data_IF_153510643557
#
_entry.id   IF_153510643557
#
_cell.length_a   1.000
_cell.length_b   1.000
_cell.length_c   1.000
_cell.angle_alpha   90.00
_cell.angle_beta   90.00
_cell.angle_gamma   90.00
#
_symmetry.space_group_name_H-M   'P 1'
#
loop_
_entity.id
_entity.type
_entity.pdbx_description
1 polymer ?
#
# COMPACT_ATOMS: atom_id res chain seq x y z
N UNK A 1 42.07 -16.34 -20.21
CA UNK A 1 41.21 -17.59 -20.39
C UNK A 1 39.75 -15.96 -21.02
N UNK A 2 40.43 -16.36 -22.85
CA UNK A 2 39.43 -15.30 -23.41
C UNK A 2 38.43 -16.06 -24.49
N UNK A 3 37.40 -15.62 -24.18
CA UNK A 3 36.22 -16.37 -24.96
C UNK A 3 35.61 -15.57 -26.05
N UNK A 4 36.33 -15.34 -27.44
CA UNK A 4 35.95 -13.98 -28.69
C UNK A 4 34.71 -14.85 -29.29
N UNK A 5 33.49 -14.48 -29.49
CA UNK A 5 32.29 -15.26 -30.14
C UNK A 5 31.90 -14.42 -30.99
N UNK A 6 32.09 -14.92 -32.17
CA UNK A 6 31.70 -14.31 -33.66
C UNK A 6 30.21 -14.81 -34.24
N UNK A 7 29.97 -13.83 -34.90
CA UNK A 7 28.21 -14.04 -35.08
C UNK A 7 28.28 -14.78 -36.93
N UNK A 8 26.85 -14.86 -36.82
CA UNK A 8 26.28 -14.18 -38.42
C UNK A 8 25.24 -13.64 -37.89
N UNK A 9 24.97 -12.17 -38.75
CA UNK A 9 24.57 -12.08 -40.41
C UNK A 9 23.74 -12.82 -40.83
N UNK A 10 22.64 -11.70 -41.16
CA UNK A 10 21.67 -11.36 -42.33
C UNK A 10 20.91 -12.94 -42.30
N UNK A 11 19.49 -11.68 -42.71
CA UNK A 11 17.73 -11.98 -43.42
C UNK A 11 17.54 -11.23 -43.31
N UNK A 12 17.10 -10.28 -44.45
CA UNK A 12 16.26 -9.20 -44.98
C UNK A 12 15.10 -9.86 -45.40
N UNK A 13 14.12 -10.34 -44.91
CA UNK A 13 12.71 -10.26 -45.93
C UNK A 13 11.80 -9.53 -46.21
N UNK A 14 11.66 -9.13 -46.75
CA UNK A 14 11.15 -7.82 -47.62
C UNK A 14 9.26 -8.40 -48.43
N UNK A 15 7.95 -8.37 -47.44
CA UNK A 15 7.18 -8.96 -47.92
C UNK A 15 6.19 -7.37 -47.89
N UNK A 16 6.21 -6.53 -49.00
CA UNK A 16 5.17 -6.04 -49.71
C UNK A 16 4.02 -7.05 -50.77
N UNK A 17 2.90 -6.70 -50.07
CA UNK A 17 1.31 -7.17 -50.21
C UNK A 17 0.57 -6.95 -49.39
N UNK A 18 -0.77 -6.73 -49.64
CA UNK A 18 -1.54 -5.54 -50.40
C UNK A 18 -3.07 -5.27 -49.99
N UNK A 19 -3.78 -4.85 -50.32
CA UNK A 19 -5.27 -4.64 -50.80
C UNK A 19 -6.28 -4.53 -49.33
N UNK A 20 -6.70 -3.07 -49.44
CA UNK A 20 -7.95 -3.07 -49.91
C UNK A 20 -8.88 -3.80 -49.14
N UNK A 21 -9.85 -3.31 -48.56
CA UNK A 21 -11.43 -2.91 -48.56
C UNK A 21 -11.64 -3.80 -47.04
N UNK A 22 -12.12 -3.10 -46.27
CA UNK A 22 -13.90 -3.64 -45.43
C UNK A 22 -13.81 -2.52 -44.60
N UNK A 23 -14.38 -1.10 -44.68
CA UNK A 23 -15.04 -0.46 -43.57
C UNK A 23 -16.54 -0.70 -43.36
N UNK A 24 -16.48 -1.97 -42.21
CA UNK A 24 -18.03 -1.79 -41.59
C UNK A 24 -17.66 -2.79 -40.18
N UNK A 25 -17.30 -2.18 -39.55
CA UNK A 25 -17.41 -2.33 -37.82
C UNK A 25 -18.09 -1.26 -36.64
N UNK A 26 -19.02 -0.96 -37.28
CA UNK A 26 -19.77 0.23 -36.27
C UNK A 26 -21.03 -0.67 -35.42
N UNK A 27 -20.67 -0.53 -34.39
CA UNK A 27 -21.99 -1.33 -33.75
C UNK A 27 -21.45 -3.02 -32.51
N UNK A 28 -20.36 -2.75 -31.60
CA UNK A 28 -20.59 -3.38 -29.95
C UNK A 28 -19.91 -2.59 -29.43
N UNK A 29 -19.92 -1.73 -28.73
CA UNK A 29 -19.03 -1.35 -27.80
C UNK A 29 -20.49 -1.10 -26.36
N UNK A 30 -21.07 -2.65 -26.27
CA UNK A 30 -21.45 -2.67 -25.39
C UNK A 30 -20.75 -3.52 -23.99
N UNK A 31 -20.42 -2.63 -23.09
CA UNK A 31 -19.48 -2.80 -21.95
C UNK A 31 -19.25 -1.51 -21.05
N UNK A 32 -20.16 -0.79 -21.29
CA UNK A 32 -20.55 0.11 -19.56
C UNK A 32 -21.53 -0.73 -18.70
N UNK A 33 -22.31 -1.94 -19.29
CA UNK A 33 -22.88 -2.66 -18.34
C UNK A 33 -22.03 -3.45 -17.50
N UNK A 34 -21.16 -3.84 -17.49
CA UNK A 34 -20.08 -4.78 -16.81
C UNK A 34 -19.45 -3.42 -15.67
N UNK A 35 -19.62 -2.34 -15.66
CA UNK A 35 -18.84 -1.36 -14.56
C UNK A 35 -19.89 -0.63 -13.37
N UNK A 36 -20.90 -0.80 -14.01
CA UNK A 36 -22.67 -0.23 -12.96
C UNK A 36 -22.77 -1.36 -11.97
N UNK A 37 -22.60 -2.78 -12.19
CA UNK A 37 -22.57 -3.80 -11.25
C UNK A 37 -21.98 -3.65 -10.06
N UNK A 38 -20.66 -3.49 -10.78
CA UNK A 38 -19.19 -3.34 -10.13
C UNK A 38 -19.37 -2.08 -8.58
N UNK A 39 -20.13 -1.08 -9.35
CA UNK A 39 -20.13 0.32 -8.75
C UNK A 39 -21.21 0.32 -8.07
N UNK A 40 -22.13 -0.29 -8.22
CA UNK A 40 -23.67 -0.57 -7.33
C UNK A 40 -23.01 -1.56 -5.97
N UNK A 41 -22.85 -2.76 -6.43
CA UNK A 41 -22.61 -3.70 -5.02
C UNK A 41 -21.17 -3.29 -4.42
N UNK A 42 -20.38 -2.56 -4.91
CA UNK A 42 -19.36 -1.84 -3.85
C UNK A 42 -20.14 -0.75 -3.07
N UNK A 43 -20.92 0.15 -3.79
CA UNK A 43 -21.91 0.88 -3.44
C UNK A 43 -23.10 0.48 -2.10
N UNK A 44 -23.47 -0.62 -2.40
CA UNK A 44 -24.34 -1.43 -1.64
C UNK A 44 -23.75 -2.26 -0.66
N UNK A 45 -22.59 -2.72 -0.41
CA UNK A 45 -22.05 -2.99 0.65
C UNK A 45 -21.74 -2.20 1.68
N UNK A 46 -21.05 -1.21 1.03
CA UNK A 46 -20.65 -0.13 1.62
C UNK A 46 -21.93 0.71 2.43
N UNK A 47 -22.99 1.31 1.77
CA UNK A 47 -24.18 1.62 2.53
C UNK A 47 -24.75 0.49 3.37
N UNK A 48 -24.92 -1.10 3.30
CA UNK A 48 -24.80 -1.86 4.34
C UNK A 48 -24.55 -1.84 5.52
N UNK A 49 -23.05 -1.38 5.28
CA UNK A 49 -21.61 -1.33 6.60
C UNK A 49 -22.50 0.16 6.90
N UNK A 50 -23.04 1.01 6.95
CA UNK A 50 -23.37 2.43 7.46
C UNK A 50 -24.52 2.34 8.08
N UNK A 51 -25.63 1.35 7.85
CA UNK A 51 -26.72 1.12 8.44
C UNK A 51 -26.68 0.18 9.76
N UNK A 52 -25.52 -0.61 9.48
CA UNK A 52 -25.42 -1.60 10.55
C UNK A 52 -24.66 -0.74 12.37
N UNK A 53 -24.84 0.16 12.73
CA UNK A 53 -24.02 0.58 13.72
C UNK A 53 -25.22 0.32 14.74
N UNK A 54 -24.45 -0.37 16.07
CA UNK A 54 -25.52 -0.12 16.84
C UNK A 54 -25.16 1.07 17.60
N UNK A 55 -26.48 1.41 18.33
CA UNK A 55 -27.06 1.54 19.12
C UNK A 55 -26.02 1.48 20.62
N UNK A 56 -24.61 1.28 20.67
CA UNK A 56 -24.04 1.19 22.10
C UNK A 56 -24.56 2.11 23.25
N UNK A 57 -25.76 2.16 24.14
CA UNK A 57 -25.65 2.84 25.10
C UNK A 57 -25.40 1.52 25.90
N UNK A 58 -24.65 2.94 26.54
CA UNK A 58 -23.67 2.83 27.34
C UNK A 58 -24.58 2.69 29.46
N UNK A 59 -24.44 1.62 29.99
CA UNK A 59 -24.96 1.09 31.32
C UNK A 59 -23.21 0.65 31.98
N UNK A 60 -23.01 1.36 32.30
CA UNK A 60 -22.07 1.04 33.38
C UNK A 60 -22.93 0.55 35.05
N UNK A 61 -22.16 -0.15 35.78
CA UNK A 61 -22.60 -0.64 37.70
C UNK A 61 -20.79 -0.47 37.61
N UNK A 62 -20.10 -0.06 37.71
CA UNK A 62 -19.03 -0.34 38.64
C UNK A 62 -19.46 -0.10 40.02
N UNK A 63 -19.55 -1.21 40.85
CA UNK A 63 -19.42 -1.19 42.12
C UNK A 63 -19.73 -2.63 42.92
N UNK A 64 -18.17 -3.40 43.55
CA UNK A 64 -17.72 -3.83 43.88
C UNK A 64 -15.85 -4.36 44.06
N UNK A 65 -15.45 -4.00 45.10
CA UNK A 65 -15.36 -3.64 46.56
C UNK A 65 -15.39 -5.27 47.45
N UNK A 66 -13.97 -5.41 47.81
CA UNK A 66 -13.10 -6.89 48.75
C UNK A 66 -12.40 -7.11 47.63
N UNK A 67 -11.02 -7.33 48.48
CA UNK A 67 -10.17 -7.32 49.85
C UNK A 67 -8.72 -7.67 49.67
N UNK A 68 -7.75 -6.45 50.23
CA UNK A 68 -6.99 -7.18 50.68
C UNK A 68 -6.64 -8.49 51.91
N UNK A 69 -5.37 -9.24 51.06
CA UNK A 69 -4.70 -10.41 52.64
C UNK A 69 -3.29 -10.35 52.08
N UNK A 70 -2.37 -9.66 52.72
CA UNK A 70 -0.50 -9.92 52.39
C UNK A 70 -0.65 -11.28 52.87
N UNK A 71 0.04 -12.56 52.50
CA UNK A 71 0.73 -13.66 52.47
C UNK A 71 2.35 -13.50 53.05
N UNK A 72 2.91 -13.34 54.28
CA UNK A 72 4.18 -13.50 54.51
C UNK A 72 4.72 -14.98 54.45
N UNK A 73 5.56 -15.43 53.65
CA UNK A 73 6.29 -16.31 53.44
C UNK A 73 7.46 -17.05 53.22
N UNK A 74 8.41 -16.52 54.00
CA UNK A 74 9.79 -17.02 53.89
C UNK A 74 10.25 -18.55 53.96
N UNK A 75 10.82 -19.12 53.08
CA UNK A 75 11.58 -19.67 53.15
C UNK A 75 12.15 -19.79 51.83
N UNK A 76 13.63 -19.93 51.55
CA UNK A 76 15.09 -20.78 52.23
C UNK A 76 16.04 -21.55 51.28
N UNK A 77 17.23 -20.98 51.21
CA UNK A 77 18.23 -20.93 50.33
C UNK A 77 18.40 -22.69 50.17
N UNK A 78 18.31 -23.06 48.67
CA UNK A 78 19.42 -23.92 48.18
C UNK A 78 20.08 -23.91 47.18
N UNK A 79 21.38 -23.42 47.36
CA UNK A 79 22.30 -23.90 46.33
C UNK A 79 22.60 -25.61 46.08
N UNK A 80 22.56 -25.75 44.46
CA UNK A 80 23.58 -26.41 44.00
C UNK A 80 23.17 -26.65 42.16
N UNK A 81 24.24 -26.65 41.55
CA UNK A 81 24.66 -26.90 40.11
C UNK A 81 23.49 -27.77 39.29
N UNK A 82 23.59 -27.40 38.07
CA UNK A 82 23.54 -28.21 36.76
C UNK A 82 23.44 -27.25 35.90
N UNK A 83 24.30 -27.50 34.66
CA UNK A 83 24.86 -27.29 33.91
C UNK A 83 24.15 -27.62 32.59
N UNK A 84 23.47 -27.25 31.30
CA UNK A 84 23.84 -27.45 30.32
C UNK A 84 22.24 -28.12 29.98
N UNK A 85 21.35 -27.80 28.81
CA UNK A 85 20.80 -27.75 27.83
C UNK A 85 19.86 -26.53 27.39
N UNK A 86 19.20 -26.35 26.28
CA UNK A 86 18.42 -25.94 25.61
C UNK A 86 16.79 -25.70 25.57
N UNK A 87 16.84 -25.29 24.68
CA UNK A 87 15.33 -24.68 24.11
C UNK A 87 14.14 -23.74 24.48
N UNK A 88 14.33 -22.72 24.15
CA UNK A 88 12.83 -21.94 23.46
C UNK A 88 11.99 -21.45 24.41
N UNK A 89 11.94 -19.66 24.44
CA UNK A 89 10.22 -19.54 24.20
C UNK A 89 9.71 -19.05 22.87
N UNK A 90 8.87 -19.77 22.23
CA UNK A 90 8.19 -19.46 21.72
C UNK A 90 6.94 -18.54 22.15
N UNK A 91 6.48 -17.78 21.00
CA UNK A 91 5.32 -16.96 21.23
C UNK A 91 5.86 -15.73 22.19
N UNK A 92 5.65 -14.34 21.59
CA UNK A 92 4.30 -13.17 21.24
C UNK A 92 5.06 -12.43 20.13
N UNK A 93 3.88 -12.49 18.51
CA UNK A 93 4.30 -11.46 18.33
C UNK A 93 2.89 -11.07 18.57
N UNK A 94 3.01 -9.72 19.14
CA UNK A 94 2.22 -8.75 18.57
C UNK A 94 2.60 -7.68 17.45
N UNK A 95 1.17 -8.02 16.23
CA UNK A 95 1.61 -7.00 15.08
C UNK A 95 0.90 -5.76 15.73
N UNK A 96 1.89 -4.58 16.00
CA UNK A 96 1.54 -3.23 16.41
C UNK A 96 1.68 -2.66 14.74
N UNK A 97 -0.16 -2.61 14.27
CA UNK A 97 0.19 -1.66 12.81
C UNK A 97 0.70 -0.37 12.49
N UNK A 98 1.79 0.30 12.29
CA UNK A 98 1.83 1.51 12.12
C UNK A 98 1.59 2.09 11.20
N UNK A 99 1.04 3.26 11.36
CA UNK A 99 0.39 4.15 10.12
C UNK A 99 1.18 5.14 9.62
N UNK A 100 1.72 5.33 8.85
CA UNK A 100 2.39 6.45 7.40
C UNK A 100 3.81 7.03 7.35
N UNK A 101 4.37 6.65 6.44
CA UNK A 101 5.44 7.55 6.09
C UNK A 101 4.77 8.68 5.08
N UNK A 102 4.94 10.10 6.09
CA UNK A 102 5.03 10.92 5.23
C UNK A 102 5.91 11.54 3.73
N UNK A 103 5.19 11.18 2.62
CA UNK A 103 5.98 11.32 1.40
C UNK A 103 5.91 13.11 1.55
N UNK A 104 7.19 13.67 1.58
CA UNK A 104 7.38 14.99 0.76
C UNK A 104 6.68 14.98 -0.60
N UNK A 105 6.11 16.67 -0.87
CA UNK A 105 4.81 16.65 -1.73
C UNK A 105 5.66 17.12 -3.35
N UNK A 106 6.29 16.18 -3.59
CA UNK A 106 6.62 16.05 -5.19
C UNK A 106 5.25 15.45 -5.92
N UNK A 107 5.01 17.02 -6.96
CA UNK A 107 3.86 17.12 -7.65
C UNK A 107 4.30 16.12 -8.35
N UNK A 108 3.64 15.05 -8.03
CA UNK A 108 3.49 13.45 -8.96
C UNK A 108 2.17 13.40 -10.02
N UNK A 109 2.85 13.97 -11.12
CA UNK A 109 2.13 14.07 -12.58
C UNK A 109 1.72 12.83 -12.33
N UNK A 110 1.00 11.61 -12.21
CA UNK A 110 0.66 10.47 -11.89
C UNK A 110 -0.07 10.17 -13.45
N UNK A 111 0.70 10.29 -14.45
CA UNK A 111 -0.09 9.62 -15.46
C UNK A 111 0.05 8.41 -15.39
N UNK A 112 -1.16 7.51 -15.02
CA UNK A 112 -1.68 6.28 -14.89
C UNK A 112 -2.27 6.26 -16.16
N UNK A 113 -1.25 5.75 -17.14
CA UNK A 113 -1.77 5.45 -19.06
C UNK A 113 -3.05 4.54 -18.99
N UNK A 114 -3.13 4.29 -17.81
CA UNK A 114 -4.18 2.94 -17.53
C UNK A 114 -5.71 3.57 -17.85
N UNK A 115 -6.43 4.85 -17.84
CA UNK A 115 -7.66 5.50 -17.71
C UNK A 115 -7.42 6.08 -19.00
N UNK A 116 -8.19 5.68 -19.91
CA UNK A 116 -8.93 6.00 -21.35
C UNK A 116 -9.43 7.45 -21.41
N UNK A 117 -8.83 8.42 -21.34
CA UNK A 117 -9.52 9.78 -20.77
C UNK A 117 -10.58 9.61 -22.14
N UNK A 118 -10.63 9.08 -23.30
CA UNK A 118 -11.79 9.03 -24.37
C UNK A 118 -12.74 8.46 -23.64
N UNK A 119 -12.74 7.53 -22.70
CA UNK A 119 -13.59 6.75 -22.34
C UNK A 119 -14.58 7.53 -21.26
N UNK A 120 -13.51 8.86 -20.52
CA UNK A 120 -14.20 9.03 -19.41
C UNK A 120 -14.73 10.51 -20.49
N UNK A 121 -14.75 11.38 -21.48
CA UNK A 121 -15.78 11.69 -22.05
C UNK A 121 -17.30 11.26 -22.63
N UNK A 122 -16.88 10.21 -22.69
CA UNK A 122 -18.76 9.35 -22.92
C UNK A 122 -19.44 9.50 -21.59
N UNK A 123 -18.76 9.56 -20.77
CA UNK A 123 -20.11 9.33 -19.46
C UNK A 123 -21.09 10.40 -19.30
N UNK A 124 -22.37 10.39 -19.19
CA UNK A 124 -23.06 10.78 -19.04
C UNK A 124 -23.69 11.42 -17.68
N UNK A 125 -24.11 12.77 -17.11
CA UNK A 125 -24.64 13.05 -15.81
C UNK A 125 -23.05 13.41 -15.32
N UNK A 126 -22.07 14.25 -15.95
CA UNK A 126 -20.47 14.52 -14.94
C UNK A 126 -20.75 15.61 -13.95
N UNK A 127 -22.36 16.46 -14.09
CA UNK A 127 -22.65 17.24 -12.96
C UNK A 127 -22.38 16.63 -11.39
N UNK A 128 -23.40 15.05 -11.41
CA UNK A 128 -23.87 14.44 -10.83
C UNK A 128 -22.94 13.94 -9.89
N UNK A 129 -21.83 13.00 -10.65
CA UNK A 129 -20.75 12.50 -10.54
C UNK A 129 -19.82 13.54 -9.51
N UNK A 130 -19.44 14.41 -10.19
CA UNK A 130 -18.76 15.55 -9.46
C UNK A 130 -19.52 15.93 -8.43
N UNK A 131 -20.74 16.43 -8.12
CA UNK A 131 -21.68 16.38 -6.85
C UNK A 131 -21.49 15.38 -5.44
N UNK A 132 -21.55 14.15 -6.14
CA UNK A 132 -21.33 13.12 -5.02
C UNK A 132 -20.19 12.54 -4.76
N UNK A 133 -18.49 13.36 -5.37
CA UNK A 133 -17.75 12.87 -5.07
C UNK A 133 -16.95 14.00 -4.03
N UNK A 134 -17.74 15.11 -4.15
CA UNK A 134 -17.75 15.76 -3.04
C UNK A 134 -18.58 15.77 -1.82
N UNK A 135 -19.15 15.19 -1.89
CA UNK A 135 -20.77 14.99 -0.86
C UNK A 135 -19.36 13.56 0.01
N UNK A 136 -18.88 12.89 -0.82
CA UNK A 136 -18.12 11.45 -0.30
C UNK A 136 -16.91 12.11 0.49
N UNK A 137 -15.96 13.07 -0.50
CA UNK A 137 -15.12 13.87 0.19
C UNK A 137 -15.29 14.80 1.36
N UNK A 138 -16.50 15.34 1.74
CA UNK A 138 -16.91 16.05 2.64
C UNK A 138 -17.16 15.51 4.29
N UNK A 139 -17.82 14.24 3.86
CA UNK A 139 -18.44 13.00 4.75
C UNK A 139 -17.53 12.17 5.05
N UNK A 140 -16.33 11.63 4.12
CA UNK A 140 -15.36 10.33 4.80
C UNK A 140 -14.04 10.64 4.63
N UNK A 141 -13.91 11.15 5.69
CA UNK A 141 -12.10 11.93 6.10
C UNK A 141 -11.51 10.21 5.23
N UNK A 142 -11.87 9.25 5.85
CA UNK A 142 -10.74 8.42 5.37
C UNK A 142 -10.38 8.25 3.93
N UNK A 143 -11.63 8.73 3.19
CA UNK A 143 -11.18 9.01 1.22
C UNK A 143 -11.35 9.61 0.68
N UNK A 144 -10.81 10.80 1.59
CA UNK A 144 -10.42 12.33 0.84
C UNK A 144 -9.30 12.01 -0.23
N UNK A 145 -8.18 11.53 0.20
CA UNK A 145 -7.16 11.59 -0.90
C UNK A 145 -7.00 10.92 -2.08
N UNK A 146 -8.23 10.17 -1.63
CA UNK A 146 -8.67 9.09 -3.49
C UNK A 146 -9.51 10.11 -3.86
N UNK A 147 -10.54 10.47 -3.14
CA UNK A 147 -11.51 11.67 -3.84
C UNK A 147 -10.95 12.57 -4.62
N UNK A 148 -10.13 12.89 -3.64
CA UNK A 148 -9.21 14.69 -3.94
C UNK A 148 -8.46 13.99 -5.81
N UNK A 149 -7.78 12.92 -5.53
CA UNK A 149 -7.14 12.23 -6.77
C UNK A 149 -7.69 12.05 -8.04
N UNK A 150 -8.45 11.41 -7.60
CA UNK A 150 -9.92 11.18 -8.61
C UNK A 150 -10.45 12.27 -9.29
N UNK A 151 -11.14 13.53 -8.53
CA UNK A 151 -11.12 15.01 -8.81
C UNK A 151 -10.16 15.45 -9.77
N UNK A 152 -8.89 15.60 -9.45
CA UNK A 152 -7.88 16.16 -9.95
C UNK A 152 -7.85 15.62 -11.38
N UNK A 153 -7.82 14.36 -11.34
CA UNK A 153 -7.80 13.53 -12.75
C UNK A 153 -8.78 13.61 -13.48
N UNK A 154 -9.84 13.74 -13.22
CA UNK A 154 -11.33 14.29 -14.08
C UNK A 154 -10.82 15.72 -14.57
N UNK A 155 -10.81 16.63 -13.24
CA UNK A 155 -10.79 18.05 -14.09
C UNK A 155 -9.64 18.05 -14.69
N UNK A 156 -8.41 17.26 -15.62
CA UNK A 156 -7.60 17.44 -16.57
C UNK A 156 -8.33 17.39 -17.78
N UNK A 157 -9.00 16.41 -18.08
CA UNK A 157 -10.53 16.14 -18.96
C UNK A 157 -11.48 17.50 -19.51
N UNK A 158 -11.10 18.33 -20.91
CA UNK A 158 -11.97 19.69 -21.10
C UNK A 158 -13.62 19.14 -20.50
N UNK A 159 -13.72 18.23 -21.13
CA UNK A 159 -15.28 17.68 -21.07
C UNK A 159 -15.68 18.23 -19.28
N UNK A 160 -15.01 17.37 -18.31
CA UNK A 160 -15.25 17.57 -16.99
C UNK A 160 -15.09 19.21 -16.79
N UNK A 161 -14.01 20.00 -17.09
CA UNK A 161 -13.92 21.22 -16.81
C UNK A 161 -15.22 21.86 -17.67
N UNK A 162 -15.60 21.60 -18.42
CA UNK A 162 -16.82 22.46 -19.01
C UNK A 162 -18.32 22.17 -17.76
N UNK A 163 -18.44 20.92 -17.98
CA UNK A 163 -19.25 21.01 -16.65
C UNK A 163 -19.01 21.27 -15.21
N UNK A 164 -18.13 21.11 -15.14
CA UNK A 164 -17.38 21.62 -13.67
C UNK A 164 -17.89 23.49 -13.88
N UNK A 165 -17.58 24.31 -15.08
CA UNK A 165 -17.46 25.64 -15.23
C UNK A 165 -18.96 26.34 -15.14
N UNK A 166 -19.62 24.88 -15.78
CA UNK A 166 -21.58 25.66 -16.12
C UNK A 166 -22.01 25.33 -14.46
N UNK A 167 -21.27 24.96 -13.29
CA UNK A 167 -21.73 24.72 -12.44
C UNK A 167 -21.23 25.64 -11.25
N UNK A 168 -21.66 26.72 -10.72
CA UNK A 168 -21.64 28.00 -9.68
C UNK A 168 -21.42 27.25 -8.59
N UNK A 169 -22.37 26.78 -8.08
CA UNK A 169 -22.59 26.10 -6.33
C UNK A 169 -21.39 24.79 -6.39
N UNK A 170 -20.92 24.19 -7.72
CA UNK A 170 -19.60 23.13 -7.61
C UNK A 170 -18.52 24.55 -7.66
N UNK A 171 -18.31 24.99 -8.14
CA UNK A 171 -17.04 25.88 -8.10
C UNK A 171 -16.84 26.68 -6.80
N UNK A 172 -17.87 26.88 -6.21
CA UNK A 172 -17.69 27.38 -4.49
C UNK A 172 -17.74 26.49 -3.88
N UNK A 173 -17.95 25.03 -4.21
CA UNK A 173 -17.48 23.71 -3.55
C UNK A 173 -15.94 23.68 -3.28
N UNK A 174 -15.52 23.64 -4.46
CA UNK A 174 -14.38 23.40 -4.88
C UNK A 174 -13.19 24.18 -3.79
N UNK A 175 -13.87 25.37 -4.08
CA UNK A 175 -12.92 26.71 -3.36
C UNK A 175 -12.66 26.28 -2.48
N UNK A 176 -14.24 26.05 -1.33
CA UNK A 176 -13.92 25.97 0.16
C UNK A 176 -13.07 24.31 0.50
N UNK A 177 -13.08 23.33 -0.52
CA UNK A 177 -12.22 22.31 -0.23
C UNK A 177 -10.43 22.58 -0.31
N UNK A 178 -10.23 23.50 -1.36
CA UNK A 178 -8.60 24.08 -1.01
C UNK A 178 -8.03 24.94 -0.28
N UNK A 179 -9.33 25.96 0.24
CA UNK A 179 -8.45 26.81 1.68
C UNK A 179 -8.49 25.93 2.31
N UNK A 180 -9.62 24.72 2.76
CA UNK A 180 -9.52 24.09 4.28
C UNK A 180 -7.88 23.34 3.68
N UNK A 181 -7.10 22.60 2.87
CA UNK A 181 -6.09 21.73 2.68
C UNK A 181 -4.95 23.17 2.98
N UNK A 182 -4.97 24.63 2.61
CA UNK A 182 -3.78 25.31 3.18
C UNK A 182 -3.85 25.46 4.33
N UNK A 183 -4.65 25.14 5.11
CA UNK A 183 -5.19 25.59 6.71
C UNK A 183 -4.61 24.26 7.57
N UNK A 184 -4.62 23.15 7.25
CA UNK A 184 -4.01 21.69 7.74
C UNK A 184 -3.23 21.40 7.38
N UNK A 185 -2.21 22.09 6.35
CA UNK A 185 -0.75 21.14 6.31
C UNK A 185 0.09 22.01 7.37
N UNK A 186 -0.39 23.20 7.64
CA UNK A 186 0.70 24.04 9.03
C UNK A 186 0.42 23.30 10.04
N UNK A 187 -0.95 22.42 10.37
CA UNK A 187 -0.90 22.54 12.34
C UNK A 187 -1.22 20.93 12.46
N UNK A 188 -0.45 19.86 11.26
CA UNK A 188 -0.66 18.34 11.60
C UNK A 188 0.84 18.08 11.40
N UNK A 189 1.88 18.57 11.40
CA UNK A 189 3.22 17.91 11.32
C UNK A 189 3.50 18.34 12.68
N UNK A 190 3.19 18.00 13.91
CA UNK A 190 3.77 17.84 15.40
C UNK A 190 4.98 17.37 15.55
N UNK A 191 5.90 18.29 15.85
CA UNK A 191 7.50 18.11 16.16
C UNK A 191 7.73 16.52 17.16
N UNK A 192 6.28 16.32 17.34
CA UNK A 192 6.14 14.98 18.63
C UNK A 192 6.12 14.05 17.83
N UNK A 193 5.81 13.85 16.64
CA UNK A 193 5.77 12.79 15.88
C UNK A 193 7.11 12.34 14.91
N UNK A 194 7.38 13.28 14.62
CA UNK A 194 8.81 13.24 13.68
C UNK A 194 9.91 12.47 14.92
N UNK A 195 9.84 13.42 16.76
CA UNK A 195 10.64 12.49 17.72
C UNK A 195 10.80 11.19 17.47
N UNK A 196 9.59 10.33 17.69
CA UNK A 196 9.31 9.09 17.78
C UNK A 196 9.81 8.19 16.75
N UNK A 197 9.50 8.81 15.52
CA UNK A 197 9.76 8.04 14.67
C UNK A 197 11.58 7.99 14.26
N UNK A 198 12.06 8.96 14.72
CA UNK A 198 13.30 9.08 14.67
C UNK A 198 14.20 8.12 15.85
N UNK A 199 13.77 8.02 16.72
CA UNK A 199 14.18 6.55 17.97
C UNK A 199 14.06 5.55 17.50
N UNK A 200 12.71 4.99 16.56
CA UNK A 200 12.49 3.63 16.67
C UNK A 200 13.83 3.27 15.06
N UNK A 201 14.26 4.62 14.08
CA UNK A 201 14.81 3.91 12.71
C UNK A 201 16.31 3.83 13.70
N UNK A 202 16.72 5.05 14.79
CA UNK A 202 17.92 4.08 15.54
C UNK A 202 17.37 2.92 16.40
N UNK A 203 16.89 2.42 16.55
CA UNK A 203 16.47 1.20 17.59
C UNK A 203 17.16 -0.18 15.99
N UNK A 204 16.21 0.48 15.29
CA UNK A 204 16.31 -0.74 14.57
C UNK A 204 17.85 -0.92 13.71
N UNK A 205 18.41 0.14 13.56
CA UNK A 205 19.65 0.46 13.31
C UNK A 205 20.76 -0.36 14.13
N UNK A 206 20.13 -0.38 15.89
CA UNK A 206 21.27 -1.17 16.55
C UNK A 206 20.85 -2.57 16.75
N UNK A 207 20.09 -3.04 16.04
CA UNK A 207 19.09 -4.59 16.29
C UNK A 207 20.17 -5.63 15.50
N UNK A 208 20.16 -4.90 13.97
CA UNK A 208 20.67 -5.52 13.34
C UNK A 208 22.67 -5.44 13.21
N UNK A 209 22.88 -4.53 13.68
CA UNK A 209 24.59 -4.14 14.17
C UNK A 209 25.38 -5.89 14.68
N UNK A 210 24.53 -5.97 15.31
CA UNK A 210 24.72 -7.45 16.36
C UNK A 210 24.90 -8.63 15.61
N UNK A 211 24.05 -8.88 14.47
CA UNK A 211 24.05 -10.02 13.96
C UNK A 211 24.87 -9.56 12.96
N UNK A 212 25.33 -8.43 12.05
CA UNK A 212 25.76 -8.22 10.90
C UNK A 212 27.52 -8.26 11.33
N UNK A 213 28.22 -7.92 13.02
CA UNK A 213 29.30 -7.85 13.18
C UNK A 213 29.55 -9.86 13.89
N UNK A 214 28.50 -10.40 13.84
CA UNK A 214 28.55 -12.03 13.95
C UNK A 214 28.91 -12.91 12.77
N UNK A 215 27.96 -12.17 11.79
CA UNK A 215 28.17 -12.83 10.32
C UNK A 215 29.60 -12.50 9.76
N UNK A 216 30.17 -11.21 9.75
CA UNK A 216 31.13 -10.89 9.45
C UNK A 216 32.43 -11.66 9.91
N UNK A 217 33.04 -11.73 11.04
CA UNK A 217 33.38 -12.97 11.99
C UNK A 217 33.81 -14.00 11.42
N UNK A 218 32.36 -14.49 10.98
CA UNK A 218 32.52 -16.38 10.59
C UNK A 218 32.77 -15.93 9.40
N UNK A 219 32.32 -15.03 8.45
CA UNK A 219 32.39 -14.95 7.46
C UNK A 219 34.48 -14.55 6.80
N UNK A 220 35.21 -13.78 7.55
CA UNK A 220 36.39 -13.83 7.84
C UNK A 220 37.12 -15.09 8.17
N UNK A 221 36.11 -15.60 9.58
CA UNK A 221 37.45 -17.13 10.02
C UNK A 221 37.15 -17.64 8.67
N UNK A 222 36.37 -17.83 7.44
CA UNK A 222 36.00 -18.81 6.59
C UNK A 222 36.92 -18.13 5.21
N UNK A 223 37.70 -17.26 5.20
CA UNK A 223 38.77 -16.92 4.42
C UNK A 223 37.81 -15.79 3.67
N UNK A 224 36.47 -15.26 3.99
CA UNK A 224 35.61 -14.91 2.54
C UNK A 224 36.10 -13.62 2.67
N UNK A 225 36.63 -13.01 1.57
CA UNK A 225 36.81 -11.44 1.10
C UNK A 225 35.71 -9.72 1.55
N UNK A 226 34.37 -10.54 2.11
CA UNK A 226 33.50 -9.34 2.40
C UNK A 226 32.35 -10.53 2.74
N UNK A 227 31.50 -9.38 3.20
CA UNK A 227 29.88 -10.42 3.36
C UNK A 227 29.65 -8.60 2.85
N UNK A 228 27.99 -9.50 2.19
CA UNK A 228 26.93 -8.87 1.23
C UNK A 228 26.15 -8.73 2.29
N UNK A 229 25.37 -7.45 2.53
CA UNK A 229 24.17 -7.19 3.61
C UNK A 229 23.28 -7.25 2.40
N UNK A 230 22.34 -7.57 2.54
CA UNK A 230 20.82 -7.59 1.67
C UNK A 230 19.48 -7.50 2.45
N UNK A 231 18.64 -6.17 2.62
CA UNK A 231 17.99 -5.84 3.22
C UNK A 231 16.47 -5.89 2.59
N UNK A 232 15.98 -6.78 2.01
CA UNK A 232 14.59 -6.25 1.59
C UNK A 232 13.76 -5.61 2.06
N UNK A 233 12.93 -4.69 1.38
CA UNK A 233 12.13 -3.84 2.12
C UNK A 233 10.94 -3.84 1.81
N UNK A 234 10.28 -3.56 0.70
CA UNK A 234 8.91 -3.67 0.65
C UNK A 234 9.44 -3.89 -1.77
N UNK A 235 8.14 -4.38 -2.10
CA UNK A 235 8.05 -4.46 -3.72
C UNK A 235 6.45 -3.95 -3.77
N UNK A 236 6.53 -2.97 -5.02
CA UNK A 236 5.53 -2.15 -5.29
C UNK A 236 4.79 -2.47 -6.92
N UNK A 237 3.87 -2.36 -6.65
CA UNK A 237 3.52 -2.88 -8.23
C UNK A 237 3.42 -3.94 -9.27
N UNK A 238 3.16 -4.83 -8.50
CA UNK A 238 3.54 -6.26 -8.42
C UNK A 238 2.40 -7.00 -9.82
N UNK A 239 2.65 -7.03 -10.94
CA UNK A 239 1.76 -8.03 -11.96
C UNK A 239 1.61 -8.98 -11.46
N UNK A 240 -0.41 -8.64 -11.22
CA UNK A 240 -1.17 -10.26 -11.03
C UNK A 240 -0.32 -11.09 -11.78
N UNK A 241 0.12 -12.51 -11.52
CA UNK A 241 0.11 -13.15 -12.56
C UNK A 241 -1.22 -14.48 -12.24
N UNK A 242 -1.88 -14.37 -11.27
CA UNK A 242 -3.15 -15.32 -11.24
C UNK A 242 -4.56 -14.83 -11.67
N UNK A 243 -5.16 -15.83 -12.33
CA UNK A 243 -6.16 -15.36 -12.72
C UNK A 243 -7.34 -15.36 -11.68
N UNK A 244 -7.47 -15.66 -10.85
CA UNK A 244 -8.71 -15.89 -9.71
C UNK A 244 -8.20 -15.44 -8.05
N UNK A 245 -7.09 -14.88 -8.29
CA UNK A 245 -6.17 -14.29 -6.81
C UNK A 245 -5.39 -13.46 -6.91
N UNK A 246 -5.11 -12.81 -5.37
CA UNK A 246 -3.99 -11.96 -6.03
C UNK A 246 -2.82 -12.45 -5.86
N UNK A 247 -1.49 -12.47 -6.25
CA UNK A 247 0.33 -12.98 -6.24
C UNK A 247 0.23 -13.11 -4.50
N UNK A 248 0.98 -14.16 -4.64
CA UNK A 248 1.52 -14.42 -3.38
C UNK A 248 3.24 -14.11 -3.48
N UNK A 249 3.60 -12.92 -3.39
CA UNK A 249 5.37 -11.91 -3.91
C UNK A 249 6.09 -13.49 -2.60
N UNK A 250 7.14 -13.40 -3.19
CA UNK A 250 8.16 -13.56 -2.06
C UNK A 250 9.38 -12.89 -3.18
N UNK A 251 10.58 -12.89 -2.47
CA UNK A 251 11.72 -12.58 -2.88
C UNK A 251 12.96 -13.58 -2.82
N UNK A 252 13.79 -13.81 -3.82
CA UNK A 252 14.79 -14.62 -4.02
C UNK A 252 16.63 -13.89 -4.27
N UNK A 253 17.45 -14.40 -3.56
CA UNK A 253 18.19 -13.50 -3.36
C UNK A 253 19.28 -14.65 -4.09
N UNK A 254 20.19 -14.62 -5.25
CA UNK A 254 21.34 -15.40 -5.64
C UNK A 254 22.52 -15.09 -5.87
N UNK A 255 23.49 -15.16 -4.95
CA UNK A 255 24.88 -14.71 -4.99
C UNK A 255 25.87 -15.96 -5.24
N UNK A 256 25.84 -16.19 -6.58
CA UNK A 256 26.80 -17.40 -7.41
C UNK A 256 26.26 -18.61 -6.52
N UNK A 257 26.81 -19.59 -6.04
CA UNK A 257 26.05 -20.84 -5.77
C UNK A 257 25.16 -20.50 -4.23
N UNK A 258 25.08 -19.27 -3.56
CA UNK A 258 24.43 -18.61 -2.56
C UNK A 258 23.31 -18.74 -3.20
N UNK A 259 21.70 -19.22 -2.12
CA UNK A 259 20.31 -18.70 -2.24
C UNK A 259 19.42 -18.33 -1.59
N UNK A 260 19.14 -17.31 -1.43
CA UNK A 260 17.99 -17.63 0.04
C UNK A 260 16.77 -17.18 -0.54
N UNK A 261 15.68 -17.01 -0.09
CA UNK A 261 14.60 -16.81 -0.20
C UNK A 261 13.30 -16.08 0.93
N UNK A 262 12.86 -15.47 0.80
CA UNK A 262 12.11 -14.63 2.12
C UNK A 262 10.71 -15.86 2.35
N UNK A 263 9.96 -15.23 3.36
CA UNK A 263 8.80 -15.83 3.46
C UNK A 263 7.87 -15.34 2.24
N UNK A 264 6.70 -16.32 1.88
CA UNK A 264 5.43 -16.10 1.17
C UNK A 264 4.76 -14.90 1.52
N UNK A 265 4.23 -14.22 1.34
CA UNK A 265 2.84 -12.99 1.69
C UNK A 265 1.87 -13.54 0.70
N UNK A 266 0.98 -13.87 1.25
CA UNK A 266 -0.30 -14.48 0.93
C UNK A 266 -1.57 -12.93 0.30
N UNK A 267 -1.94 -13.45 -0.81
CA UNK A 267 -2.67 -12.24 -1.38
C UNK A 267 -2.58 -11.12 -1.18
N UNK A 268 -1.35 -10.49 -1.78
CA UNK A 268 -0.58 -9.16 -1.86
C UNK A 268 0.02 -8.30 -2.86
N UNK A 269 -0.56 -7.38 -3.55
CA UNK A 269 0.14 -6.88 -4.70
C UNK A 269 1.43 -5.60 -4.43
N UNK A 270 1.43 -5.16 -2.99
CA UNK A 270 2.37 -4.35 -2.14
C UNK A 270 2.90 -4.99 -0.92
N UNK A 271 3.97 -5.45 -1.29
CA UNK A 271 5.27 -6.74 -0.47
C UNK A 271 5.74 -5.86 0.39
N UNK A 272 5.42 -6.12 1.76
CA UNK A 272 6.21 -5.39 2.83
C UNK A 272 6.99 -7.01 3.07
N UNK A 273 8.58 -6.45 3.42
CA UNK A 273 9.23 -8.07 3.48
C UNK A 273 10.05 -7.77 4.53
#
# INVERSE_FOLDING_TARGET
MVLKTVGPSVGSDDHSRGSSDDAHNVSKLSTLDELTPLFLAWYSAEMAYMNASPLSGSEDPFKASIGMQPLTGSCGEARRAASHLLAMPCALRGWTHDPRQSTSSSSMKFHDSRIDKSALDKIEHKDRILRFLLDVHARKRPHRKRTEALLSLLLEVDSWQKAFAEDQDLEAAIAQFRRAEEGNQAQELTAEEEEEAQEDLRSLSTLWRDDVEEKLAAAAARGSIGVLLVRVVAAYNLINADWFSLSDPYVKVKVGRQKQTTAVVDDCLEAWL
#
